data_IF_061233752375
#
_entry.id   IF_061233752375
#
_cell.length_a   1.000
_cell.length_b   1.000
_cell.length_c   1.000
_cell.angle_alpha   90.00
_cell.angle_beta   90.00
_cell.angle_gamma   90.00
#
_symmetry.space_group_name_H-M   'P 1'
#
loop_
_entity.id
_entity.type
_entity.pdbx_description
1 polymer ?
#
# COMPACT_ATOMS: atom_id res chain seq x y z
N UNK A 1 -109.07 -8.56 26.87
CA UNK A 1 -108.96 -9.52 27.84
C UNK A 1 -107.52 -9.52 28.42
N UNK A 2 -108.10 -9.62 29.84
CA UNK A 2 -106.89 -9.45 31.57
C UNK A 2 -106.08 -8.35 31.74
N UNK A 3 -106.47 -7.34 32.29
CA UNK A 3 -106.35 -7.03 33.91
C UNK A 3 -104.77 -7.20 34.32
N UNK A 4 -104.27 -6.14 34.69
CA UNK A 4 -103.74 -6.38 36.59
C UNK A 4 -102.48 -4.79 36.47
N UNK A 5 -103.78 -3.63 37.37
CA UNK A 5 -103.13 -3.24 38.89
C UNK A 5 -102.33 -2.30 38.65
N UNK A 6 -102.57 -1.43 39.60
CA UNK A 6 -102.04 -0.01 40.04
C UNK A 6 -101.37 -0.47 41.05
N UNK A 7 -99.56 0.78 41.62
CA UNK A 7 -99.77 0.68 42.59
C UNK A 7 -98.75 2.18 42.06
N UNK A 8 -98.84 3.06 43.05
CA UNK A 8 -98.70 4.37 43.57
C UNK A 8 -96.94 4.46 44.29
N UNK A 9 -96.12 4.61 43.90
CA UNK A 9 -95.02 5.45 44.37
C UNK A 9 -94.50 6.90 45.06
N UNK A 10 -94.55 7.43 45.20
CA UNK A 10 -93.77 9.14 45.64
C UNK A 10 -92.54 8.29 46.18
N UNK A 11 -91.44 9.03 45.88
CA UNK A 11 -90.01 9.06 46.28
C UNK A 11 -89.16 10.36 46.01
N UNK A 12 -88.92 10.71 46.91
CA UNK A 12 -88.17 12.79 47.26
C UNK A 12 -87.03 12.16 46.03
N UNK A 13 -86.42 13.36 45.90
CA UNK A 13 -85.64 13.52 45.25
C UNK A 13 -84.65 14.16 46.45
N UNK A 14 -83.69 13.51 46.87
CA UNK A 14 -82.88 13.93 48.00
C UNK A 14 -81.32 13.64 47.16
N UNK A 15 -80.69 15.83 46.79
CA UNK A 15 -79.80 16.01 46.37
C UNK A 15 -78.94 15.62 47.03
N UNK A 16 -77.52 14.42 46.72
CA UNK A 16 -76.72 14.15 47.19
C UNK A 16 -75.15 14.98 46.52
N UNK A 17 -75.03 15.66 47.09
CA UNK A 17 -73.33 16.39 47.13
C UNK A 17 -72.44 15.50 46.97
N UNK A 18 -71.97 14.67 45.98
CA UNK A 18 -70.61 14.09 45.89
C UNK A 18 -69.59 14.94 46.34
N UNK A 19 -69.40 15.29 47.28
CA UNK A 19 -68.16 15.81 47.62
C UNK A 19 -66.76 14.46 47.04
N UNK A 20 -66.33 15.11 45.11
CA UNK A 20 -65.15 14.59 44.71
C UNK A 20 -63.99 14.65 45.64
N UNK A 21 -63.35 13.60 46.46
CA UNK A 21 -62.52 14.00 47.32
C UNK A 21 -60.81 13.98 46.18
N UNK A 22 -60.59 15.03 46.00
CA UNK A 22 -59.50 15.64 45.34
C UNK A 22 -58.15 14.23 45.88
N UNK A 23 -58.06 13.53 45.29
CA UNK A 23 -57.07 12.19 45.35
C UNK A 23 -55.54 12.80 45.21
N UNK A 24 -54.83 13.65 46.51
CA UNK A 24 -53.57 14.48 46.03
C UNK A 24 -52.79 13.13 45.12
N UNK A 25 -52.11 13.53 44.07
CA UNK A 25 -50.99 12.92 43.28
C UNK A 25 -50.09 13.09 44.23
N UNK A 26 -49.72 11.13 44.35
CA UNK A 26 -48.02 11.26 45.48
C UNK A 26 -47.27 11.81 44.63
N UNK A 27 -46.53 12.80 45.24
CA UNK A 27 -45.51 13.19 44.71
C UNK A 27 -44.26 12.92 43.96
N UNK A 28 -44.40 12.38 43.15
CA UNK A 28 -43.39 11.67 42.05
C UNK A 28 -42.52 12.20 42.22
N UNK A 29 -41.29 11.80 41.59
CA UNK A 29 -40.20 12.47 41.78
C UNK A 29 -39.53 13.73 40.69
N UNK A 30 -40.69 13.47 39.53
CA UNK A 30 -40.80 14.48 38.27
C UNK A 30 -41.99 15.27 38.40
N UNK A 31 -41.77 16.32 38.70
CA UNK A 31 -43.30 17.28 38.56
C UNK A 31 -42.67 18.60 38.14
N UNK A 32 -43.55 19.03 38.05
CA UNK A 32 -43.66 20.41 37.86
C UNK A 32 -42.74 21.46 38.92
N UNK A 33 -42.78 21.12 40.22
CA UNK A 33 -42.00 21.26 41.20
C UNK A 33 -40.76 21.04 41.39
N UNK A 34 -40.77 19.12 40.93
CA UNK A 34 -39.50 18.58 41.29
C UNK A 34 -38.99 17.93 40.33
N UNK A 35 -37.55 18.09 39.88
CA UNK A 35 -37.18 17.59 38.96
C UNK A 35 -37.55 17.45 37.35
N UNK A 36 -38.36 18.48 37.03
CA UNK A 36 -39.24 18.82 36.38
C UNK A 36 -38.41 18.73 34.27
N UNK A 37 -37.15 18.30 34.49
CA UNK A 37 -36.57 18.17 33.10
C UNK A 37 -35.85 16.60 32.74
N UNK A 38 -36.42 15.77 33.63
CA UNK A 38 -36.25 14.62 33.94
C UNK A 38 -37.55 14.15 32.98
N UNK A 39 -36.74 12.63 32.08
CA UNK A 39 -37.54 11.62 31.81
C UNK A 39 -38.30 12.77 29.44
N UNK A 40 -37.25 14.00 29.54
CA UNK A 40 -37.84 14.75 28.71
C UNK A 40 -36.38 14.48 26.99
N UNK A 41 -35.80 14.07 27.34
CA UNK A 41 -34.89 13.88 26.29
C UNK A 41 -35.21 12.90 25.39
N UNK A 42 -34.63 12.37 23.90
CA UNK A 42 -35.26 11.45 23.00
C UNK A 42 -35.02 10.10 23.20
N UNK A 43 -34.41 10.00 24.00
CA UNK A 43 -33.67 8.53 24.57
C UNK A 43 -33.85 8.71 25.96
N UNK A 44 -34.52 8.27 26.82
CA UNK A 44 -34.79 7.88 27.85
C UNK A 44 -34.47 6.69 28.77
N UNK A 45 -33.58 6.61 29.82
CA UNK A 45 -32.80 5.36 30.57
C UNK A 45 -34.04 4.87 30.97
N UNK A 46 -34.18 3.40 30.65
CA UNK A 46 -35.58 2.46 31.28
C UNK A 46 -36.25 3.13 32.49
N UNK A 47 -35.19 3.09 33.54
CA UNK A 47 -35.94 3.43 35.10
C UNK A 47 -36.05 4.65 35.06
N UNK A 48 -36.11 5.85 34.43
CA UNK A 48 -36.28 6.70 34.47
C UNK A 48 -37.56 7.04 33.46
N UNK A 49 -37.90 6.04 32.28
CA UNK A 49 -38.83 6.13 31.82
C UNK A 49 -40.26 6.04 32.76
N UNK A 50 -40.29 5.00 33.20
CA UNK A 50 -41.03 4.01 33.94
C UNK A 50 -41.23 4.81 35.81
N UNK A 51 -40.26 5.84 36.02
CA UNK A 51 -40.39 6.90 37.57
C UNK A 51 -39.49 5.84 38.46
N UNK A 52 -38.69 4.89 38.18
CA UNK A 52 -38.20 3.88 39.42
C UNK A 52 -36.76 4.59 39.65
N UNK A 53 -37.16 5.78 40.41
CA UNK A 53 -35.51 6.68 40.87
C UNK A 53 -35.20 6.04 41.63
N UNK A 54 -35.83 5.07 42.28
CA UNK A 54 -35.07 4.44 43.68
C UNK A 54 -34.04 2.96 43.22
N UNK A 55 -34.03 2.43 42.43
CA UNK A 55 -33.49 1.83 41.38
C UNK A 55 -31.67 1.90 41.78
N UNK A 56 -31.25 3.14 41.49
CA UNK A 56 -30.60 4.01 41.58
C UNK A 56 -29.86 4.85 42.94
N UNK A 57 -30.90 5.38 43.43
CA UNK A 57 -30.83 6.80 43.99
C UNK A 57 -31.24 5.83 45.96
N UNK A 58 -30.71 5.87 46.89
CA UNK A 58 -31.53 6.12 48.20
C UNK A 58 -31.72 7.29 49.01
N UNK A 59 -32.38 7.75 49.66
CA UNK A 59 -32.36 9.21 50.66
C UNK A 59 -31.31 9.00 51.17
N UNK A 60 -30.97 9.91 50.92
CA UNK A 60 -29.83 10.31 52.80
C UNK A 60 -29.80 10.93 53.66
N UNK A 61 -30.95 11.41 53.67
CA UNK A 61 -32.00 12.18 55.00
C UNK A 61 -33.38 11.51 54.48
N UNK A 62 -33.77 11.55 55.78
CA UNK A 62 -35.37 11.39 56.28
C UNK A 62 -36.15 12.81 56.04
N UNK A 63 -37.15 12.40 55.08
CA UNK A 63 -38.09 13.61 54.34
C UNK A 63 -37.26 14.53 53.60
N UNK A 64 -36.97 13.74 51.93
CA UNK A 64 -36.12 14.73 51.12
C UNK A 64 -37.28 15.40 50.88
N UNK A 65 -37.30 16.60 50.04
CA UNK A 65 -36.19 17.41 50.06
C UNK A 65 -36.20 18.63 51.67
N UNK A 66 -34.85 18.31 51.81
CA UNK A 66 -33.76 19.04 52.91
C UNK A 66 -32.93 20.05 52.93
N UNK A 67 -33.19 20.79 51.44
CA UNK A 67 -32.78 22.15 51.25
C UNK A 67 -32.54 22.19 50.05
N UNK A 68 -31.09 23.01 49.62
CA UNK A 68 -30.81 23.62 48.29
C UNK A 68 -29.67 22.36 47.74
N UNK A 69 -29.30 21.19 48.50
CA UNK A 69 -28.47 20.53 48.28
C UNK A 69 -28.67 19.03 47.57
N UNK A 70 -27.86 18.49 46.72
CA UNK A 70 -28.98 17.27 46.74
C UNK A 70 -28.92 16.25 48.20
N UNK A 71 -29.92 15.66 48.23
CA UNK A 71 -30.33 14.54 49.48
C UNK A 71 -30.33 13.33 49.21
N UNK A 72 -29.96 12.83 48.10
CA UNK A 72 -29.79 11.59 47.51
C UNK A 72 -28.47 10.90 47.29
N UNK A 73 -28.45 9.92 47.96
CA UNK A 73 -27.12 8.85 48.04
C UNK A 73 -27.36 7.84 46.41
N UNK A 74 -26.23 7.20 45.86
CA UNK A 74 -26.35 6.40 44.94
C UNK A 74 -26.65 5.25 45.93
N UNK A 75 -27.11 4.00 45.74
CA UNK A 75 -27.32 2.68 45.95
C UNK A 75 -26.06 1.72 45.98
N UNK A 76 -24.96 2.47 44.99
CA UNK A 76 -23.80 1.40 44.84
C UNK A 76 -23.15 2.55 44.21
N UNK A 77 -21.50 2.26 43.95
CA UNK A 77 -20.66 3.35 43.48
C UNK A 77 -19.97 2.63 42.03
N UNK A 78 -19.85 3.74 41.22
CA UNK A 78 -18.88 3.49 39.96
C UNK A 78 -19.57 2.27 38.92
N UNK A 79 -19.10 1.57 38.47
CA UNK A 79 -19.74 0.18 37.64
C UNK A 79 -20.48 -0.94 38.76
N UNK A 80 -20.48 -0.81 39.66
CA UNK A 80 -21.19 -1.68 40.73
C UNK A 80 -22.62 -1.46 40.69
N UNK A 81 -23.08 -0.25 40.17
CA UNK A 81 -24.41 0.21 39.66
C UNK A 81 -24.73 -0.13 38.94
N UNK A 82 -24.33 -0.12 37.78
CA UNK A 82 -24.81 -0.05 36.67
C UNK A 82 -25.12 -1.96 35.97
N UNK A 83 -23.82 -2.64 37.61
CA UNK A 83 -23.84 -4.20 36.81
C UNK A 83 -25.17 -4.39 37.70
N UNK A 84 -25.68 -3.83 38.33
CA UNK A 84 -26.81 -4.77 39.12
C UNK A 84 -28.03 -4.91 37.78
N UNK A 85 -27.76 -4.22 36.93
CA UNK A 85 -28.50 -4.62 35.63
C UNK A 85 -27.98 -5.00 34.20
N UNK A 86 -27.15 -4.49 34.13
CA UNK A 86 -26.49 -4.24 32.70
C UNK A 86 -24.97 -5.17 33.01
N UNK A 87 -25.25 -5.98 31.66
CA UNK A 87 -24.20 -6.79 31.22
C UNK A 87 -22.19 -6.56 31.61
N UNK A 88 -21.04 -6.77 32.15
CA UNK A 88 -20.06 -6.16 31.97
C UNK A 88 -19.95 -5.90 30.74
N UNK A 89 -18.84 -4.49 30.59
CA UNK A 89 -18.55 -4.36 29.11
C UNK A 89 -16.88 -4.37 29.57
N UNK A 90 -16.35 -4.94 29.99
CA UNK A 90 -14.93 -5.21 30.36
C UNK A 90 -14.13 -6.52 30.44
N UNK A 91 -15.18 -7.02 29.79
CA UNK A 91 -14.63 -8.58 29.59
C UNK A 91 -13.04 -8.59 29.62
N UNK A 92 -13.02 -8.02 28.55
CA UNK A 92 -10.95 -7.87 27.43
C UNK A 92 -10.28 -7.62 28.77
N UNK A 93 -8.86 -8.14 28.09
CA UNK A 93 -7.68 -7.44 29.05
C UNK A 93 -7.75 -6.02 28.56
N UNK A 94 -7.65 -5.50 27.30
CA UNK A 94 -7.41 -4.42 27.20
C UNK A 94 -8.50 -3.36 27.32
N UNK A 95 -8.61 -3.10 28.68
CA UNK A 95 -10.37 -1.82 28.89
C UNK A 95 -9.54 -0.63 28.94
N UNK A 96 -10.65 -0.08 28.46
CA UNK A 96 -10.44 1.70 28.42
C UNK A 96 -10.91 2.11 29.88
N UNK A 97 -9.58 3.54 29.81
CA UNK A 97 -9.28 3.82 31.48
C UNK A 97 -10.68 4.05 32.09
N UNK A 98 -11.75 4.88 31.49
CA UNK A 98 -12.44 5.37 32.49
C UNK A 98 -13.23 3.96 32.83
N UNK A 99 -13.42 3.34 31.92
CA UNK A 99 -14.17 1.91 32.05
C UNK A 99 -14.07 1.14 32.90
N UNK A 100 -12.08 0.83 32.94
CA UNK A 100 -11.88 0.32 34.39
C UNK A 100 -11.80 1.01 35.50
N UNK A 101 -11.84 2.42 35.46
CA UNK A 101 -12.49 2.77 36.76
C UNK A 101 -13.63 3.38 36.95
N UNK A 102 -14.58 2.32 36.50
CA UNK A 102 -15.92 2.56 36.25
C UNK A 102 -16.98 4.02 36.52
N UNK A 103 -16.24 4.76 35.85
CA UNK A 103 -16.33 6.25 35.39
C UNK A 103 -17.16 5.97 34.58
N UNK A 104 -18.54 5.54 33.76
CA UNK A 104 -19.32 5.18 33.22
C UNK A 104 -20.20 6.02 32.84
N UNK A 105 -20.47 7.15 33.82
CA UNK A 105 -20.94 8.75 33.42
C UNK A 105 -19.92 9.85 32.94
N UNK A 106 -18.71 9.19 32.80
CA UNK A 106 -17.88 10.31 31.88
C UNK A 106 -18.47 10.06 30.41
N UNK A 107 -19.31 9.14 29.95
CA UNK A 107 -19.34 8.82 28.90
C UNK A 107 -21.08 9.10 28.63
N UNK A 108 -21.76 8.09 29.48
CA UNK A 108 -23.14 7.71 29.55
C UNK A 108 -23.87 8.72 30.49
N UNK A 109 -24.90 9.53 29.78
CA UNK A 109 -26.06 9.80 31.12
C UNK A 109 -27.25 8.94 31.38
N UNK A 110 -27.07 8.33 32.45
CA UNK A 110 -27.71 7.09 32.98
C UNK A 110 -29.34 7.68 33.06
N UNK A 111 -29.65 8.68 33.23
CA UNK A 111 -30.97 9.48 33.15
C UNK A 111 -31.72 9.68 31.92
N UNK A 112 -30.57 9.99 30.89
CA UNK A 112 -31.49 10.43 29.67
C UNK A 112 -30.52 10.83 28.50
N UNK A 113 -30.27 10.84 27.53
CA UNK A 113 -30.08 11.80 26.27
C UNK A 113 -30.52 11.50 24.70
N UNK A 114 -30.38 13.11 24.22
CA UNK A 114 -30.32 12.97 22.87
C UNK A 114 -29.72 12.26 21.69
N UNK A 115 -28.87 11.60 22.25
CA UNK A 115 -28.13 10.60 21.25
C UNK A 115 -28.31 9.05 21.61
N UNK A 116 -28.30 7.73 21.23
CA UNK A 116 -28.52 6.98 21.22
C UNK A 116 -27.59 5.80 22.37
N UNK A 117 -28.14 4.88 22.96
CA UNK A 117 -27.39 4.52 23.78
C UNK A 117 -27.36 4.92 25.00
N UNK A 118 -27.67 6.33 25.42
CA UNK A 118 -27.36 7.56 26.26
C UNK A 118 -26.17 7.97 26.54
N UNK A 119 -25.53 8.05 25.18
CA UNK A 119 -24.04 8.83 24.97
C UNK A 119 -24.06 10.70 25.28
N UNK A 120 -23.16 11.16 26.01
CA UNK A 120 -23.49 12.68 26.83
C UNK A 120 -23.25 13.33 25.22
N UNK A 121 -22.91 12.63 23.91
CA UNK A 121 -22.36 13.27 22.53
C UNK A 121 -23.50 12.95 21.39
N UNK A 122 -23.77 13.42 20.71
CA UNK A 122 -24.08 12.77 19.59
C UNK A 122 -23.37 12.11 18.38
N UNK A 123 -22.06 12.76 18.38
CA UNK A 123 -21.09 12.35 17.60
C UNK A 123 -20.61 11.30 18.41
N UNK A 124 -19.67 10.21 18.19
CA UNK A 124 -18.41 9.18 18.98
C UNK A 124 -17.17 9.96 18.83
N UNK A 125 -16.77 11.02 17.67
CA UNK A 125 -15.57 11.71 18.01
C UNK A 125 -15.69 13.16 18.65
N UNK A 126 -16.78 13.72 19.35
CA UNK A 126 -17.01 14.58 19.96
C UNK A 126 -17.00 14.20 21.51
N UNK A 127 -17.36 12.99 21.30
CA UNK A 127 -17.47 12.44 23.14
C UNK A 127 -16.12 11.88 22.99
N UNK A 128 -14.64 10.99 22.20
CA UNK A 128 -13.76 10.57 21.77
C UNK A 128 -12.30 12.00 22.54
N UNK A 129 -13.22 13.14 21.93
CA UNK A 129 -12.05 14.61 21.89
C UNK A 129 -12.71 14.94 23.33
N UNK A 130 -12.98 14.51 24.33
CA UNK A 130 -13.67 15.18 25.48
C UNK A 130 -12.29 15.05 26.24
N UNK A 131 -11.82 14.02 25.70
CA UNK A 131 -10.17 13.43 26.58
C UNK A 131 -9.00 13.08 25.72
N UNK A 132 -9.75 12.80 24.49
CA UNK A 132 -8.35 12.49 23.27
C UNK A 132 -8.38 13.81 22.77
N UNK A 133 -6.55 14.33 22.60
CA UNK A 133 -6.52 15.35 21.92
C UNK A 133 -6.79 15.07 20.55
N UNK A 134 -7.71 16.28 19.29
CA UNK A 134 -7.59 16.41 18.30
C UNK A 134 -6.95 16.80 17.84
N UNK A 135 -5.65 17.58 17.86
CA UNK A 135 -5.01 17.91 17.24
C UNK A 135 -3.86 17.50 16.52
N UNK A 136 -3.70 16.06 16.67
CA UNK A 136 -2.84 14.99 15.54
C UNK A 136 -4.01 14.71 14.27
N UNK A 137 -4.43 14.63 14.84
CA UNK A 137 -5.84 13.79 14.02
C UNK A 137 -6.92 14.43 12.44
N UNK A 138 -6.13 15.46 12.60
CA UNK A 138 -6.09 16.13 11.23
C UNK A 138 -5.44 17.43 10.44
N UNK A 139 -4.79 16.51 9.64
CA UNK A 139 -3.57 16.24 8.29
C UNK A 139 -4.41 16.72 6.72
N UNK A 140 -3.67 16.91 6.05
CA UNK A 140 -4.01 16.79 4.42
C UNK A 140 -4.98 15.77 4.32
N UNK A 141 -4.30 14.66 4.07
CA UNK A 141 -5.41 13.07 3.96
C UNK A 141 -5.42 12.45 5.42
N UNK A 142 -6.93 12.29 5.56
CA UNK A 142 -7.56 11.90 6.47
C UNK A 142 -8.10 10.27 6.40
N UNK A 143 -8.25 9.24 6.98
CA UNK A 143 -8.58 7.95 7.28
C UNK A 143 -9.71 8.52 7.09
N UNK A 144 -10.58 7.73 6.21
CA UNK A 144 -12.48 7.57 6.13
C UNK A 144 -13.44 7.20 7.25
N UNK A 145 -12.86 6.59 8.39
CA UNK A 145 -13.37 6.83 9.44
C UNK A 145 -13.01 7.76 10.40
N UNK A 146 -11.95 8.15 10.53
CA UNK A 146 -11.78 9.64 11.10
C UNK A 146 -11.94 10.59 10.45
N UNK A 147 -11.98 10.82 9.56
CA UNK A 147 -13.00 11.90 8.76
C UNK A 147 -14.36 12.22 9.11
N UNK A 148 -15.32 10.77 8.88
CA UNK A 148 -16.41 10.68 9.87
C UNK A 148 -16.26 10.59 11.06
N UNK A 149 -16.09 10.81 11.84
CA UNK A 149 -15.74 10.84 12.85
C UNK A 149 -15.83 9.34 14.24
N UNK A 150 -16.16 8.06 13.04
CA UNK A 150 -16.60 6.73 13.80
C UNK A 150 -15.22 6.32 14.21
N UNK A 151 -14.55 6.75 15.34
CA UNK A 151 -14.03 5.76 15.56
C UNK A 151 -14.04 4.71 16.20
N UNK A 152 -15.15 4.17 16.33
CA UNK A 152 -16.00 3.30 16.78
C UNK A 152 -16.01 2.08 15.75
N UNK A 153 -15.33 1.96 14.37
CA UNK A 153 -15.15 1.34 13.40
C UNK A 153 -14.04 0.50 14.18
N UNK A 154 -12.94 0.92 14.83
CA UNK A 154 -11.59 0.19 14.65
C UNK A 154 -10.91 0.37 16.36
N UNK A 155 -11.73 0.77 17.21
CA UNK A 155 -11.82 1.09 18.84
C UNK A 155 -13.23 0.47 19.53
N UNK A 156 -12.67 -0.65 20.13
CA UNK A 156 -14.04 -0.84 21.14
C UNK A 156 -13.88 0.34 22.11
N UNK A 157 -14.92 1.10 22.28
CA UNK A 157 -14.65 2.42 23.21
C UNK A 157 -15.22 1.72 25.29
N UNK A 158 -15.14 0.47 25.25
CA UNK A 158 -15.24 -0.63 26.34
C UNK A 158 -14.02 -0.99 26.52
N UNK A 159 -13.65 -2.32 25.80
CA UNK A 159 -12.49 -3.20 26.31
C UNK A 159 -12.36 -4.29 24.75
N UNK A 160 -11.37 -4.22 24.67
CA UNK A 160 -11.04 -5.83 23.56
C UNK A 160 -9.51 -6.60 23.66
N UNK A 161 -10.05 -7.87 23.50
CA UNK A 161 -8.91 -8.77 23.55
C UNK A 161 -7.33 -8.06 22.66
N UNK A 162 -7.69 -7.10 22.10
CA UNK A 162 -6.46 -6.64 21.36
C UNK A 162 -5.94 -5.09 22.03
N UNK A 163 -5.00 -5.04 21.69
CA UNK A 163 -3.84 -3.72 21.49
C UNK A 163 -4.36 -2.38 21.91
N UNK A 164 -4.98 -1.57 22.28
CA UNK A 164 -5.33 0.09 22.08
C UNK A 164 -6.69 -0.14 21.63
N UNK A 165 -7.52 -1.08 22.43
CA UNK A 165 -8.83 -1.27 21.88
C UNK A 165 -9.42 -1.56 20.76
N UNK A 166 -8.03 -2.19 19.98
CA UNK A 166 -8.64 -2.44 18.37
C UNK A 166 -9.78 -3.48 18.14
N UNK A 167 -11.11 -3.68 17.51
CA UNK A 167 -11.96 -4.58 16.94
C UNK A 167 -11.34 -6.03 16.48
N UNK A 168 -9.79 -5.64 15.40
CA UNK A 168 -9.03 -6.98 15.50
C UNK A 168 -7.23 -6.80 15.64
N UNK A 169 -6.50 -7.90 15.42
CA UNK A 169 -5.37 -8.12 15.55
C UNK A 169 -4.71 -7.47 14.60
N UNK A 170 -3.71 -6.38 15.07
CA UNK A 170 -2.65 -6.26 13.70
C UNK A 170 -2.88 -5.93 12.37
N UNK A 171 -2.43 -6.14 11.58
CA UNK A 171 -3.24 -6.33 10.01
C UNK A 171 -4.72 -6.47 9.79
N UNK A 172 -5.54 -7.51 10.55
CA UNK A 172 -6.86 -7.97 10.47
C UNK A 172 -7.53 -6.64 10.63
N UNK A 173 -7.30 -5.51 11.92
CA UNK A 173 -8.21 -4.21 11.68
C UNK A 173 -8.40 -3.60 10.29
N UNK A 174 -7.60 -3.98 9.13
CA UNK A 174 -7.53 -3.19 8.28
C UNK A 174 -8.55 -3.95 7.04
N UNK A 175 -8.42 -4.79 7.30
CA UNK A 175 -8.87 -5.95 6.19
C UNK A 175 -10.08 -6.24 6.71
N UNK A 176 -11.00 -5.89 7.89
CA UNK A 176 -12.42 -5.52 8.20
C UNK A 176 -12.68 -4.76 6.87
N UNK A 177 -12.17 -3.63 6.13
CA UNK A 177 -12.61 -2.48 4.81
C UNK A 177 -12.19 -2.95 3.74
N UNK A 178 -10.85 -3.84 3.81
CA UNK A 178 -9.48 -3.29 3.03
C UNK A 178 -9.34 -4.76 2.60
N UNK A 179 -10.85 -5.73 2.22
CA UNK A 179 -10.87 -6.58 2.02
C UNK A 179 -9.74 -7.72 0.73
N UNK A 180 -10.29 -6.56 -0.52
CA UNK A 180 -10.06 -6.53 -1.72
C UNK A 180 -8.10 -6.42 -1.70
N UNK A 181 -7.68 -6.33 -0.47
CA UNK A 181 -6.31 -6.68 -0.48
C UNK A 181 -5.65 -7.45 -0.20
N UNK A 182 -6.33 -8.20 0.61
CA UNK A 182 -5.59 -9.51 1.39
C UNK A 182 -5.10 -10.04 0.41
N UNK A 183 -5.65 -10.52 -0.84
CA UNK A 183 -4.77 -11.15 -1.94
C UNK A 183 -3.65 -11.52 -2.75
N UNK A 184 -3.69 -9.62 -2.10
CA UNK A 184 -1.96 -9.42 -2.44
C UNK A 184 -1.19 -9.88 -1.16
N UNK A 185 -0.98 -10.24 -0.53
CA UNK A 185 -0.42 -10.68 0.71
C UNK A 185 -0.06 -12.03 0.27
N UNK A 186 -0.63 -12.65 -0.44
CA UNK A 186 -1.04 -14.29 -0.63
C UNK A 186 0.24 -14.34 -1.69
N UNK A 187 0.39 -13.56 -2.53
CA UNK A 187 1.85 -13.55 -3.51
C UNK A 187 2.61 -14.21 -3.23
N UNK A 188 3.51 -14.59 -4.43
CA UNK A 188 4.65 -15.77 -3.77
C UNK A 188 6.37 -15.04 -3.61
N UNK A 189 6.20 -13.59 -3.71
CA UNK A 189 7.17 -13.00 -2.74
C UNK A 189 6.31 -11.73 -2.00
N UNK A 190 6.26 -11.93 -0.78
CA UNK A 190 5.59 -10.79 0.22
C UNK A 190 6.88 -10.22 0.43
N UNK A 191 6.59 -8.92 0.74
CA UNK A 191 7.45 -7.79 1.51
C UNK A 191 7.31 -7.89 2.59
N UNK A 192 8.46 -8.27 3.76
CA UNK A 192 8.26 -8.89 4.92
C UNK A 192 7.78 -7.45 5.89
N UNK A 193 8.28 -6.37 5.61
CA UNK A 193 7.37 -5.10 6.54
C UNK A 193 6.13 -5.01 6.30
N UNK A 194 5.70 -5.46 5.21
CA UNK A 194 3.96 -5.14 5.14
C UNK A 194 3.44 -6.02 5.16
N UNK A 195 3.83 -7.55 5.37
CA UNK A 195 3.09 -8.55 6.11
C UNK A 195 3.62 -8.13 7.64
N UNK A 196 4.20 -8.04 8.47
CA UNK A 196 4.44 -7.70 9.92
C UNK A 196 3.24 -6.25 10.58
N UNK A 197 3.59 -5.44 9.81
CA UNK A 197 2.23 -4.50 9.98
C UNK A 197 2.02 -3.29 8.79
N UNK A 198 0.91 -2.82 8.85
CA UNK A 198 0.66 -2.06 7.77
C UNK A 198 1.05 -0.73 8.10
N UNK A 199 0.97 -0.29 9.04
CA UNK A 199 1.59 0.68 10.22
C UNK A 199 3.07 1.21 9.58
N UNK A 200 3.91 -0.01 9.31
CA UNK A 200 5.08 0.51 8.95
C UNK A 200 5.21 1.09 8.20
N UNK A 201 4.25 1.56 7.03
CA UNK A 201 4.25 2.45 5.64
C UNK A 201 3.11 3.63 5.99
N UNK A 202 1.91 3.15 6.33
CA UNK A 202 0.34 4.00 6.34
C UNK A 202 0.37 4.41 7.70
N UNK A 203 -0.14 5.47 8.11
CA UNK A 203 -0.96 5.91 9.02
C UNK A 203 -1.82 5.48 9.07
N UNK A 204 -2.64 5.17 10.53
CA UNK A 204 -4.08 4.44 10.53
C UNK A 204 -5.34 5.75 10.35
N UNK A 205 -4.97 6.59 10.64
CA UNK A 205 -5.57 7.95 11.64
C UNK A 205 -5.33 9.43 9.45
N UNK A 206 -4.21 9.59 10.01
CA UNK A 206 -3.88 10.42 9.30
C UNK A 206 -2.65 10.59 8.37
N UNK A 207 -2.32 11.11 7.58
CA UNK A 207 -1.05 11.91 6.71
C UNK A 207 -0.86 13.36 6.03
N UNK A 208 -0.39 13.45 5.83
CA UNK A 208 -0.06 15.17 4.88
C UNK A 208 0.34 14.23 3.40
N UNK A 209 0.66 12.66 3.06
CA UNK A 209 0.98 12.10 2.01
C UNK A 209 0.12 11.36 1.22
N UNK A 210 -0.13 10.95 -0.06
CA UNK A 210 -1.56 10.44 -0.54
C UNK A 210 -1.38 9.02 0.40
N UNK A 211 -2.78 8.25 0.21
CA UNK A 211 -2.89 6.61 0.87
C UNK A 211 -2.36 6.64 1.86
N UNK A 212 -2.15 7.70 2.86
CA UNK A 212 -1.58 7.73 4.45
C UNK A 212 -0.27 7.39 4.43
N UNK A 213 0.38 7.47 3.81
CA UNK A 213 1.95 6.98 3.87
C UNK A 213 2.63 7.85 4.86
N UNK A 214 3.22 7.36 5.48
CA UNK A 214 3.85 7.93 7.16
C UNK A 214 4.91 9.18 6.68
N UNK A 215 5.62 8.81 5.37
CA UNK A 215 6.83 9.70 4.45
C UNK A 215 6.41 9.75 3.31
N UNK A 216 7.24 11.26 3.03
CA UNK A 216 6.43 11.50 1.06
C UNK A 216 7.55 10.04 0.15
N UNK A 217 6.45 9.53 -1.09
CA UNK A 217 7.01 9.33 -1.94
C UNK A 217 8.18 7.98 -1.71
N UNK A 218 9.27 8.34 -2.54
CA UNK A 218 10.40 7.80 -2.25
C UNK A 218 10.79 7.44 -1.29
N UNK A 219 11.01 8.50 -0.34
CA UNK A 219 11.98 8.97 0.84
C UNK A 219 11.26 7.66 1.68
N UNK A 220 10.14 7.56 2.03
CA UNK A 220 9.45 6.05 2.52
C UNK A 220 10.23 4.92 2.48
N UNK A 221 10.44 4.59 1.23
CA UNK A 221 11.33 3.30 0.35
C UNK A 221 12.56 3.34 1.31
N UNK A 222 13.30 4.32 0.75
CA UNK A 222 14.77 4.64 1.11
C UNK A 222 15.47 5.04 2.61
N UNK A 223 14.52 5.29 3.44
CA UNK A 223 14.44 5.29 4.67
C UNK A 223 14.67 3.90 5.42
N UNK A 224 14.69 2.54 5.21
CA UNK A 224 14.99 1.41 4.86
C UNK A 224 15.89 0.73 4.05
N UNK A 225 15.65 1.40 2.79
CA UNK A 225 16.47 0.63 1.22
C UNK A 225 17.92 1.40 1.33
N UNK A 226 18.61 1.99 2.75
CA UNK A 226 19.70 2.92 2.56
C UNK A 226 20.95 2.49 1.20
N UNK A 227 21.39 0.82 1.18
CA UNK A 227 21.66 0.57 0.33
C UNK A 227 21.61 1.25 -1.08
N UNK A 228 20.14 1.26 -1.54
CA UNK A 228 20.08 1.78 -2.42
C UNK A 228 19.76 3.22 -2.59
N UNK A 229 19.77 3.43 -2.12
CA UNK A 229 20.05 5.50 -1.48
C UNK A 229 21.08 6.35 -2.03
N UNK A 230 22.36 4.77 -1.43
CA UNK A 230 23.51 5.26 -1.42
C UNK A 230 24.31 4.89 -3.26
N UNK A 231 23.66 3.96 -3.39
CA UNK A 231 24.09 3.55 -5.07
C UNK A 231 23.09 4.67 -5.79
N UNK A 232 21.79 5.08 -5.41
CA UNK A 232 21.18 6.31 -6.10
C UNK A 232 22.19 7.51 -6.30
N UNK A 233 22.42 7.67 -5.06
CA UNK A 233 23.88 8.96 -4.69
C UNK A 233 25.14 8.90 -5.65
N UNK A 234 25.35 8.01 -5.64
CA UNK A 234 26.95 7.52 -6.57
C UNK A 234 26.67 7.69 -7.96
N UNK A 235 25.61 7.05 -8.49
CA UNK A 235 25.49 7.03 -9.47
C UNK A 235 25.33 8.21 -10.51
N UNK A 236 26.13 8.63 -11.46
CA UNK A 236 26.37 9.88 -12.34
C UNK A 236 25.38 9.69 -13.36
N UNK A 237 24.51 8.36 -13.83
CA UNK A 237 24.06 8.18 -14.54
C UNK A 237 23.24 7.61 -14.30
N UNK A 238 21.29 8.39 -13.74
CA UNK A 238 20.28 7.94 -13.44
C UNK A 238 19.52 7.51 -14.28
N UNK A 239 18.72 6.34 -13.89
CA UNK A 239 17.18 5.99 -15.15
C UNK A 239 16.66 7.02 -14.75
N UNK A 240 15.94 8.17 -16.07
CA UNK A 240 15.37 9.11 -16.13
C UNK A 240 13.63 8.48 -15.41
N UNK A 241 13.29 7.22 -15.41
CA UNK A 241 11.96 6.91 -14.70
C UNK A 241 12.30 7.29 -13.00
N UNK A 242 13.16 7.32 -12.67
CA UNK A 242 12.82 7.71 -11.18
C UNK A 242 12.74 9.14 -10.82
N UNK A 243 13.38 10.11 -11.63
CA UNK A 243 12.96 11.52 -11.98
C UNK A 243 11.67 12.08 -12.07
N UNK A 244 10.58 10.65 -12.65
CA UNK A 244 9.71 10.96 -13.46
C UNK A 244 8.35 10.17 -12.54
N UNK A 245 8.85 9.70 -11.81
CA UNK A 245 7.81 8.66 -11.19
C UNK A 245 8.16 7.60 -9.67
N UNK A 246 7.80 7.35 -8.86
CA UNK A 246 7.71 7.05 -7.90
C UNK A 246 8.51 5.63 -7.77
N UNK A 247 9.07 4.97 -6.85
CA UNK A 247 10.01 3.65 -7.63
C UNK A 247 8.39 2.44 -7.68
N UNK A 248 7.27 2.36 -7.09
CA UNK A 248 5.95 2.03 -7.08
C UNK A 248 5.81 2.13 -9.10
N UNK A 249 6.45 2.60 -9.40
CA UNK A 249 6.28 2.59 -11.08
C UNK A 249 6.72 1.25 -11.48
N UNK A 250 7.64 0.74 -11.08
CA UNK A 250 8.56 -0.71 -11.53
C UNK A 250 7.93 -1.90 -10.18
N UNK A 251 7.81 -1.22 -8.86
CA UNK A 251 7.66 -2.27 -8.16
C UNK A 251 6.18 -2.37 -7.39
N UNK A 252 5.52 -3.38 -6.58
CA UNK A 252 4.54 -3.29 -5.38
C UNK A 252 5.21 -4.11 -4.14
N UNK A 253 4.90 -2.36 -3.65
CA UNK A 253 4.82 -2.44 -2.16
C UNK A 253 4.57 -3.14 -0.96
N UNK A 254 3.72 -4.34 -1.43
CA UNK A 254 3.14 -4.99 -0.45
C UNK A 254 4.12 -6.69 -0.60
N UNK A 255 3.87 -7.08 -1.97
CA UNK A 255 4.01 -8.41 -2.72
C UNK A 255 4.15 -8.25 -4.04
N UNK A 256 4.48 -9.24 -4.46
CA UNK A 256 4.90 -9.96 -6.17
C UNK A 256 4.55 -11.43 -6.06
N UNK A 257 4.36 -11.93 -7.83
CA UNK A 257 5.02 -12.74 -7.85
C UNK A 257 6.20 -13.31 -8.75
N UNK A 258 6.86 -11.74 -8.92
CA UNK A 258 7.65 -11.65 -9.06
C UNK A 258 8.97 -11.37 -8.42
N UNK A 259 10.09 -11.58 -8.66
CA UNK A 259 11.33 -11.65 -7.60
C UNK A 259 11.40 -10.03 -7.49
N UNK A 260 12.31 -9.21 -6.59
CA UNK A 260 12.62 -8.27 -6.32
C UNK A 260 11.22 -7.34 -6.33
N UNK A 261 9.98 -7.93 -5.46
CA UNK A 261 8.83 -7.01 -5.59
C UNK A 261 8.51 -6.49 -7.06
N UNK A 262 8.61 -6.77 -8.76
CA UNK A 262 8.46 -6.22 -9.60
C UNK A 262 6.74 -6.39 -9.94
N UNK A 263 6.61 -5.77 -10.98
CA UNK A 263 4.88 -5.63 -10.48
C UNK A 263 4.78 -6.68 -12.01
N UNK A 264 5.82 -6.99 -12.68
CA UNK A 264 5.61 -7.95 -13.82
C UNK A 264 7.18 -8.80 -14.29
N UNK A 265 7.40 -9.32 -15.48
CA UNK A 265 8.40 -9.56 -15.76
C UNK A 265 9.38 -8.68 -16.21
N UNK A 266 10.70 -8.65 -15.73
CA UNK A 266 11.36 -7.31 -16.07
C UNK A 266 11.50 -6.89 -17.62
N UNK A 267 11.12 -7.60 -18.68
CA UNK A 267 10.90 -7.11 -20.02
C UNK A 267 10.18 -6.83 -20.35
N UNK A 268 8.69 -7.09 -19.37
CA UNK A 268 7.34 -6.55 -19.70
C UNK A 268 7.30 -5.44 -19.06
N UNK A 269 8.00 -5.08 -17.96
CA UNK A 269 7.94 -3.73 -17.29
C UNK A 269 8.93 -2.84 -18.09
N UNK A 270 10.62 -2.78 -18.58
CA UNK A 270 10.97 -2.39 -19.48
C UNK A 270 9.92 -1.68 -20.67
N UNK A 271 9.36 -2.60 -21.41
CA UNK A 271 8.38 -2.17 -22.63
C UNK A 271 7.38 -1.55 -22.54
N UNK A 272 7.17 -1.19 -21.10
CA UNK A 272 6.13 -0.12 -20.96
C UNK A 272 6.28 1.07 -21.73
N UNK A 273 7.40 1.34 -21.38
CA UNK A 273 8.03 2.54 -21.69
C UNK A 273 8.81 2.73 -22.79
N UNK A 274 10.11 1.47 -23.11
CA UNK A 274 10.96 1.13 -24.10
C UNK A 274 10.34 0.26 -24.98
N UNK A 275 9.14 1.03 -25.73
CA UNK A 275 8.22 0.31 -26.60
C UNK A 275 9.18 0.22 -28.25
N UNK A 276 9.68 0.88 -28.41
CA UNK A 276 11.10 0.42 -29.45
C UNK A 276 11.63 -0.67 -29.51
N UNK A 277 11.95 -0.53 -28.04
CA UNK A 277 12.96 -1.68 -27.75
C UNK A 277 12.45 -3.09 -27.83
N UNK A 278 11.05 -3.06 -27.39
CA UNK A 278 10.28 -4.18 -27.10
C UNK A 278 9.54 -4.53 -28.88
N UNK A 279 9.13 -3.65 -29.56
CA UNK A 279 9.18 -4.14 -30.47
C UNK A 279 10.82 -4.85 -31.46
N UNK A 280 11.35 -4.36 -31.47
CA UNK A 280 12.46 -4.59 -32.23
C UNK A 280 12.58 -6.28 -31.50
N UNK A 281 12.92 -6.11 -30.24
CA UNK A 281 13.44 -7.26 -29.65
C UNK A 281 11.91 -8.37 -30.06
N UNK A 282 10.83 -8.48 -30.19
CA UNK A 282 9.62 -9.50 -30.61
C UNK A 282 9.68 -9.65 -31.95
N UNK A 283 10.36 -8.38 -32.80
CA UNK A 283 10.83 -8.84 -34.15
C UNK A 283 11.91 -9.55 -34.74
N UNK A 284 12.79 -9.78 -33.60
CA UNK A 284 13.99 -10.25 -34.25
C UNK A 284 13.59 -11.85 -34.04
N UNK A 285 14.59 -12.14 -35.15
CA UNK A 285 14.90 -13.79 -35.10
C UNK A 285 15.56 -14.47 -34.01
N UNK A 286 16.53 -13.33 -33.74
CA UNK A 286 17.82 -13.73 -32.75
C UNK A 286 17.99 -13.55 -31.25
N UNK A 287 17.68 -13.64 -29.99
CA UNK A 287 17.63 -13.16 -29.20
C UNK A 287 18.92 -13.43 -28.11
N UNK A 288 19.60 -11.82 -28.16
CA UNK A 288 20.68 -12.48 -26.93
C UNK A 288 20.08 -12.82 -25.91
N UNK A 289 21.27 -13.76 -25.25
CA UNK A 289 21.12 -14.79 -24.33
C UNK A 289 20.42 -14.43 -23.14
N UNK A 290 21.07 -13.00 -22.59
CA UNK A 290 20.26 -12.33 -20.76
C UNK A 290 18.63 -11.65 -21.31
N UNK A 291 18.63 -11.30 -23.10
CA UNK A 291 17.24 -10.99 -23.46
C UNK A 291 16.32 -11.80 -23.61
N UNK A 292 16.62 -13.36 -23.89
CA UNK A 292 15.94 -14.50 -23.96
C UNK A 292 15.37 -14.95 -22.70
N UNK A 293 16.65 -14.82 -21.27
CA UNK A 293 15.96 -14.73 -20.41
C UNK A 293 15.22 -14.17 -19.32
N UNK A 294 14.66 -13.39 -19.75
CA UNK A 294 13.86 -11.89 -19.14
C UNK A 294 15.04 -11.20 -18.49
N UNK A 295 16.29 -11.04 -18.38
CA UNK A 295 17.40 -10.72 -17.80
C UNK A 295 18.02 -9.17 -18.62
N UNK A 296 17.10 -8.38 -18.11
CA UNK A 296 17.36 -6.85 -18.69
C UNK A 296 18.74 -6.64 -18.19
N UNK A 297 18.55 -6.51 -16.60
CA UNK A 297 19.27 -6.09 -16.26
C UNK A 297 20.86 -7.10 -15.71
N UNK A 298 20.81 -8.46 -16.13
CA UNK A 298 22.26 -8.32 -16.51
C UNK A 298 23.06 -6.88 -17.20
N UNK A 299 22.99 -6.69 -17.85
CA UNK A 299 23.76 -6.04 -18.45
C UNK A 299 23.61 -4.14 -17.94
N UNK A 300 22.05 -3.91 -17.81
CA UNK A 300 21.91 -2.58 -17.54
C UNK A 300 21.75 -2.53 -15.83
N UNK A 301 21.52 -1.31 -15.57
CA UNK A 301 21.44 -1.06 -14.01
C UNK A 301 19.97 -0.09 -13.90
N UNK A 302 18.92 -0.81 -13.43
CA UNK A 302 17.48 0.02 -13.92
C UNK A 302 17.54 1.37 -13.05
N UNK A 303 18.40 1.68 -11.97
CA UNK A 303 18.47 2.80 -11.00
C UNK A 303 19.08 3.57 -11.56
N UNK A 304 20.57 3.33 -11.77
CA UNK A 304 21.35 4.07 -12.40
C UNK A 304 22.94 3.25 -12.20
N UNK A 305 23.45 4.03 -13.02
CA UNK A 305 25.23 3.79 -12.79
C UNK A 305 26.03 4.74 -13.31
N UNK A 306 27.42 4.52 -13.39
CA UNK A 306 28.45 5.57 -14.19
C UNK A 306 28.46 5.33 -15.17
N UNK A 307 27.68 4.33 -16.04
CA UNK A 307 28.11 4.23 -17.55
C UNK A 307 26.88 5.03 -18.38
N UNK A 308 27.31 5.36 -19.02
CA UNK A 308 25.77 5.99 -20.34
C UNK A 308 24.84 4.29 -20.43
N UNK A 309 24.05 5.06 -21.16
CA UNK A 309 22.14 3.98 -21.49
C UNK A 309 22.37 3.26 -19.78
N UNK A 310 22.33 3.50 -18.94
CA UNK A 310 22.52 3.11 -17.93
C UNK A 310 23.67 1.39 -17.11
N UNK A 311 24.28 1.37 -18.05
CA UNK A 311 24.80 0.20 -18.15
C UNK A 311 25.81 0.18 -16.75
N UNK A 312 25.65 -1.68 -16.59
CA UNK A 312 26.62 -1.91 -15.37
C UNK A 312 28.16 -1.77 -15.28
N UNK A 313 28.83 -1.39 -16.62
CA UNK A 313 30.05 -1.58 -16.94
C UNK A 313 30.15 -0.38 -18.59
N UNK A 314 31.24 -0.35 -18.98
CA UNK A 314 31.36 0.31 -19.69
C UNK A 314 31.58 -0.26 -20.83
N UNK A 315 30.67 0.56 -22.49
CA UNK A 315 30.87 -0.32 -23.07
C UNK A 315 30.96 1.08 -24.68
N UNK A 316 31.65 0.66 -25.78
CA UNK A 316 31.85 1.97 -26.37
C UNK A 316 30.18 2.30 -27.34
N UNK A 317 29.96 3.56 -27.54
CA UNK A 317 29.51 4.06 -28.56
C UNK A 317 29.01 4.43 -29.49
N UNK A 318 30.72 4.55 -30.01
CA UNK A 318 31.72 4.55 -31.39
C UNK A 318 31.86 3.42 -31.93
N UNK A 319 31.63 3.81 -33.46
CA UNK A 319 31.59 3.09 -34.39
C UNK A 319 33.77 2.51 -34.41
N UNK A 320 34.13 3.45 -34.74
CA UNK A 320 35.26 3.23 -34.40
C UNK A 320 36.17 3.40 -32.69
N UNK A 321 37.02 2.87 -32.39
CA UNK A 321 37.73 2.88 -31.16
C UNK A 321 38.88 2.32 -30.88
N UNK A 322 40.08 3.02 -30.66
CA UNK A 322 41.56 1.73 -29.97
C UNK A 322 41.67 1.00 -29.17
N UNK A 323 41.81 -0.31 -29.69
CA UNK A 323 41.49 -1.71 -29.03
C UNK A 323 42.07 -1.01 -27.48
N UNK A 324 41.05 -1.71 -26.72
CA UNK A 324 41.57 -1.66 -25.09
C UNK A 324 40.41 -3.07 -24.30
N UNK A 325 41.07 -3.68 -23.68
CA UNK A 325 40.53 -4.97 -23.36
C UNK A 325 39.17 -4.42 -22.15
N UNK A 326 39.53 -3.25 -21.46
CA UNK A 326 38.64 -2.75 -20.19
C UNK A 326 37.80 -2.12 -21.37
N UNK A 327 37.39 -1.97 -22.18
CA UNK A 327 36.63 -0.92 -22.95
C UNK A 327 35.44 -1.84 -23.62
N UNK A 328 35.57 -3.02 -23.69
CA UNK A 328 34.86 -4.64 -23.89
C UNK A 328 34.35 -4.48 -22.68
N UNK A 329 34.40 -4.57 -21.40
CA UNK A 329 34.49 -5.44 -19.95
C UNK A 329 32.88 -5.85 -19.68
N UNK A 330 31.74 -5.07 -19.98
CA UNK A 330 30.79 -5.47 -20.34
C UNK A 330 30.70 -7.10 -20.59
N UNK A 331 30.98 -6.87 -22.10
CA UNK A 331 30.92 -8.22 -23.22
C UNK A 331 32.04 -9.01 -22.65
N UNK A 332 33.08 -8.95 -21.98
CA UNK A 332 34.31 -10.05 -21.80
C UNK A 332 33.46 -10.55 -20.19
N UNK A 333 32.75 -10.36 -19.37
CA UNK A 333 32.01 -10.81 -18.78
C UNK A 333 31.54 -12.07 -18.71
N UNK A 334 30.79 -12.60 -19.99
CA UNK A 334 30.01 -13.49 -20.35
C UNK A 334 31.09 -14.25 -21.81
N UNK A 335 31.53 -13.20 -22.61
CA UNK A 335 32.09 -13.75 -23.79
C UNK A 335 33.55 -13.68 -23.73
N UNK A 336 34.44 -14.71 -24.29
CA UNK A 336 36.07 -14.75 -24.13
C UNK A 336 36.76 -14.17 -24.73
N UNK A 337 37.60 -13.19 -24.13
CA UNK A 337 38.50 -11.96 -24.43
C UNK A 337 39.48 -12.43 -25.71
N UNK A 338 40.23 -13.28 -25.38
CA UNK A 338 41.00 -13.74 -26.17
C UNK A 338 40.49 -13.84 -27.71
N UNK A 339 39.47 -13.91 -28.07
CA UNK A 339 38.65 -13.70 -29.42
C UNK A 339 39.21 -11.90 -30.50
N UNK A 340 39.75 -11.44 -29.44
CA UNK A 340 39.56 -10.09 -29.76
C UNK A 340 41.45 -9.80 -29.68
N UNK A 341 42.06 -10.84 -28.73
CA UNK A 341 43.54 -10.85 -28.51
C UNK A 341 44.41 -11.44 -29.36
N UNK A 342 44.14 -12.60 -29.63
CA UNK A 342 44.92 -13.68 -30.14
C UNK A 342 45.12 -13.37 -31.83
N UNK A 343 46.35 -12.44 -32.23
CA UNK A 343 46.04 -12.64 -33.57
C UNK A 343 46.13 -14.07 -34.76
N UNK A 344 46.40 -15.32 -34.21
CA UNK A 344 46.29 -16.29 -34.94
C UNK A 344 45.48 -17.39 -33.76
N UNK A 345 44.23 -18.14 -34.31
CA UNK A 345 43.75 -19.22 -33.86
C UNK A 345 43.06 -20.44 -34.32
N UNK A 346 42.84 -21.70 -33.96
CA UNK A 346 42.16 -22.23 -34.47
C UNK A 346 40.71 -22.94 -33.87
N UNK A 347 40.95 -22.34 -32.42
CA UNK A 347 39.89 -23.09 -31.72
C UNK A 347 38.51 -21.72 -31.14
N UNK A 348 39.42 -20.71 -31.21
CA UNK A 348 38.38 -19.82 -30.53
C UNK A 348 37.04 -18.80 -30.90
N UNK A 349 37.20 -19.14 -32.65
CA UNK A 349 36.27 -18.55 -33.50
C UNK A 349 36.75 -18.71 -35.00
N UNK A 350 35.03 -19.25 -34.96
CA UNK A 350 35.04 -19.36 -36.35
C UNK A 350 35.27 -18.41 -37.80
N UNK A 351 35.34 -17.25 -37.07
CA UNK A 351 35.36 -16.06 -38.28
C UNK A 351 37.21 -15.89 -38.29
N UNK A 352 37.79 -16.80 -39.09
CA UNK A 352 38.92 -16.83 -39.10
C UNK A 352 39.41 -17.55 -40.65
N UNK A 353 40.33 -16.87 -40.98
CA UNK A 353 40.87 -17.21 -42.59
C UNK A 353 42.32 -18.03 -42.42
N UNK A 354 41.93 -19.09 -42.65
CA UNK A 354 43.12 -19.99 -42.32
C UNK A 354 43.09 -20.19 -41.00
N UNK A 355 44.46 -20.14 -40.27
CA UNK A 355 44.49 -19.46 -38.94
C UNK A 355 44.28 -18.69 -38.27
N UNK A 356 44.56 -17.24 -39.64
CA UNK A 356 44.19 -15.79 -39.07
C UNK A 356 42.73 -15.16 -38.45
N UNK A 357 42.81 -14.58 -36.94
CA UNK A 357 41.65 -14.55 -36.45
C UNK A 357 41.30 -13.17 -36.77
N UNK A 358 39.98 -13.21 -37.53
CA UNK A 358 39.60 -12.31 -37.86
C UNK A 358 38.87 -10.99 -37.14
N UNK A 359 38.78 -11.40 -36.13
CA UNK A 359 38.19 -10.66 -35.02
C UNK A 359 39.11 -9.64 -34.78
N UNK A 360 40.69 -10.26 -34.32
CA UNK A 360 41.92 -9.19 -34.14
C UNK A 360 41.71 -8.42 -34.84
N UNK A 361 41.86 -8.90 -36.55
CA UNK A 361 42.29 -7.87 -37.45
C UNK A 361 41.17 -6.27 -38.01
N UNK A 362 39.68 -7.00 -37.04
CA UNK A 362 39.00 -5.69 -37.12
C UNK A 362 38.73 -4.94 -35.84
N UNK A 363 38.74 -5.77 -34.75
CA UNK A 363 39.01 -5.09 -33.54
C UNK A 363 40.08 -4.24 -32.84
N UNK A 364 41.16 -5.37 -32.55
CA UNK A 364 42.45 -5.11 -32.09
C UNK A 364 43.35 -4.52 -32.88
N UNK A 365 43.13 -3.02 -33.16
CA UNK A 365 43.68 -1.78 -33.91
C UNK A 365 43.75 -0.35 -33.63
N UNK A 366 44.64 0.48 -33.46
CA UNK A 366 44.29 1.87 -33.42
C UNK A 366 42.92 2.15 -33.73
N UNK A 367 42.38 2.02 -35.40
CA UNK A 367 41.29 2.48 -35.91
C UNK A 367 40.46 0.77 -35.64
N UNK A 368 40.67 0.60 -34.35
CA UNK A 368 39.39 -0.69 -34.12
C UNK A 368 38.05 -0.35 -33.91
N UNK A 369 37.16 -1.42 -34.56
CA UNK A 369 36.06 -1.45 -34.75
C UNK A 369 35.15 -2.00 -33.90
N UNK A 370 34.42 -1.48 -33.12
CA UNK A 370 33.69 -1.58 -31.87
C UNK A 370 32.71 -3.15 -31.87
N UNK A 371 32.72 -3.28 -31.37
CA UNK A 371 31.37 -4.49 -30.83
C UNK A 371 30.66 -4.35 -31.72
N UNK A 372 29.99 -3.16 -31.49
CA UNK A 372 28.59 -2.63 -31.63
C UNK A 372 28.85 -2.63 -33.37
N UNK A 373 29.96 -2.16 -34.05
CA UNK A 373 30.05 -2.06 -35.37
C UNK A 373 29.25 -3.28 -36.72
N UNK A 374 29.38 -4.39 -35.50
CA UNK A 374 29.06 -5.75 -36.20
C UNK A 374 27.80 -6.49 -35.72
N UNK A 375 27.39 -6.51 -34.76
CA UNK A 375 27.01 -7.14 -33.60
C UNK A 375 25.65 -6.35 -33.06
N UNK A 376 24.67 -6.53 -33.12
CA UNK A 376 23.11 -6.24 -32.40
C UNK A 376 22.92 -6.85 -31.01
N UNK A 377 23.09 -6.17 -29.84
CA UNK A 377 23.56 -6.55 -28.57
C UNK A 377 22.30 -6.81 -27.82
N UNK A 378 21.18 -6.52 -28.57
CA UNK A 378 19.83 -6.90 -27.93
C UNK A 378 19.27 -7.90 -28.17
N UNK A 379 18.54 -7.52 -30.19
CA UNK A 379 18.28 -8.84 -30.79
C UNK A 379 18.90 -8.57 -32.29
N UNK A 380 19.13 -9.72 -33.10
CA UNK A 380 19.63 -9.46 -34.38
C UNK A 380 19.14 -10.09 -35.09
N UNK A 381 18.92 -9.81 -36.16
CA UNK A 381 18.32 -11.06 -37.69
C UNK A 381 19.07 -11.97 -38.51
N UNK A 382 20.40 -11.42 -37.99
CA UNK A 382 21.24 -12.82 -38.56
C UNK A 382 22.27 -13.49 -37.68
N UNK A 383 22.81 -14.81 -38.46
CA UNK A 383 23.52 -15.47 -37.23
C UNK A 383 24.23 -14.75 -36.37
N UNK A 384 24.52 -15.28 -35.21
CA UNK A 384 25.60 -14.58 -34.55
C UNK A 384 25.17 -13.20 -34.05
N UNK A 385 24.26 -12.80 -33.81
CA UNK A 385 23.18 -11.58 -34.00
C UNK A 385 24.46 -10.53 -34.52
N UNK A 386 24.64 -10.52 -35.73
CA UNK A 386 25.42 -9.81 -36.72
C UNK A 386 24.00 -8.73 -37.16
N UNK A 387 24.43 -7.71 -36.86
CA UNK A 387 23.37 -6.46 -37.61
C UNK A 387 23.42 -6.27 -39.07
N UNK A 388 22.22 -6.49 -39.68
CA UNK A 388 22.07 -6.12 -41.06
C UNK A 388 22.60 -5.04 -41.52
N UNK A 389 22.31 -3.77 -41.17
CA UNK A 389 23.04 -2.23 -40.91
C UNK A 389 23.99 -1.46 -39.87
N UNK A 390 24.92 -0.78 -40.04
CA UNK A 390 25.41 -0.04 -38.55
C UNK A 390 25.07 1.64 -38.94
N UNK A 391 24.41 2.10 -38.62
CA UNK A 391 24.33 4.22 -38.54
C UNK A 391 25.58 4.10 -38.67
N UNK A 392 25.96 5.16 -39.71
CA UNK A 392 27.38 5.62 -39.72
C UNK A 392 27.29 7.10 -40.00
N UNK A 393 27.94 8.19 -39.77
CA UNK A 393 27.98 9.00 -40.11
C UNK A 393 26.32 10.29 -40.43
N UNK A 394 25.89 10.09 -39.11
CA UNK A 394 24.55 10.55 -38.90
C UNK A 394 23.17 9.86 -39.72
N UNK A 395 23.48 9.93 -40.99
CA UNK A 395 22.48 9.69 -41.89
C UNK A 395 22.39 8.38 -42.71
N UNK A 396 23.69 8.16 -42.69
CA UNK A 396 24.00 6.84 -43.50
C UNK A 396 24.15 6.06 -42.96
N UNK A 397 23.33 4.40 -43.41
CA UNK A 397 23.78 2.85 -42.93
C UNK A 397 23.99 1.80 -43.54
N UNK A 398 25.36 1.95 -43.18
CA UNK A 398 26.10 0.79 -43.97
C UNK A 398 25.69 -0.36 -43.75
N UNK A 399 25.06 -1.50 -44.93
CA UNK A 399 25.06 -2.64 -44.85
C UNK A 399 25.98 -3.76 -44.23
N UNK A 400 25.57 -4.37 -43.70
CA UNK A 400 26.33 -5.57 -43.22
C UNK A 400 25.78 -7.08 -43.90
N UNK A 401 26.14 -7.62 -44.50
CA UNK A 401 25.50 -8.79 -44.97
C UNK A 401 26.30 -9.80 -45.04
N UNK A 402 26.13 -10.70 -44.05
CA UNK A 402 27.36 -11.82 -43.82
C UNK A 402 26.46 -13.25 -43.99
N UNK A 403 26.94 -14.16 -45.23
CA UNK A 403 26.75 -15.27 -45.62
C UNK A 403 27.59 -16.55 -45.43
N UNK A 404 27.00 -17.12 -44.31
CA UNK A 404 28.13 -18.70 -43.52
C UNK A 404 28.16 -19.66 -44.81
N UNK A 405 28.89 -19.73 -44.92
CA UNK A 405 29.86 -21.65 -45.80
C UNK A 405 29.85 -22.37 -45.13
N UNK A 406 30.08 -23.80 -45.56
CA UNK A 406 30.38 -25.00 -44.67
C UNK A 406 32.00 -24.79 -44.10
N UNK A 407 32.89 -24.45 -44.70
CA UNK A 407 34.25 -23.84 -44.43
C UNK A 407 34.43 -22.43 -43.92
N UNK A 408 33.56 -21.61 -44.69
CA UNK A 408 33.55 -19.84 -44.03
C UNK A 408 32.74 -19.19 -44.26
N UNK A 409 33.08 -18.02 -44.69
CA UNK A 409 31.84 -17.02 -45.13
C UNK A 409 32.41 -16.10 -45.62
N UNK A 410 31.27 -14.91 -46.45
CA UNK A 410 31.56 -13.68 -46.95
C UNK A 410 30.64 -12.59 -46.02
N UNK A 411 31.34 -11.88 -46.36
CA UNK A 411 30.55 -10.42 -45.96
C UNK A 411 30.95 -9.02 -46.60
N UNK A 412 29.66 -8.84 -46.90
CA UNK A 412 29.43 -7.63 -47.67
C UNK A 412 29.11 -6.62 -47.12
N UNK A 413 30.18 -5.11 -47.20
CA UNK A 413 30.16 -4.56 -46.24
C UNK A 413 30.46 -2.81 -46.98
N UNK A 414 30.16 -1.70 -46.61
CA UNK A 414 30.22 -0.42 -47.40
C UNK A 414 31.36 -0.27 -47.27
N UNK A 415 32.26 -0.34 -46.36
CA UNK A 415 33.78 -0.38 -46.00
C UNK A 415 34.86 -0.61 -47.16
N UNK A 416 34.58 -2.03 -47.71
CA UNK A 416 35.90 -3.00 -48.16
C UNK A 416 34.88 -3.49 -49.56
N UNK A 417 35.15 -3.66 -50.85
CA UNK A 417 34.89 -4.81 -51.29
C UNK A 417 34.35 -6.03 -50.77
N UNK A 418 33.39 -6.57 -51.33
CA UNK A 418 33.03 -8.50 -50.58
C UNK A 418 34.36 -8.69 -50.63
N UNK A 419 34.33 -9.28 -49.14
CA UNK A 419 35.53 -10.19 -48.64
C UNK A 419 35.07 -11.79 -48.15
N UNK A 420 35.74 -12.98 -48.83
CA UNK A 420 35.55 -13.93 -48.51
C UNK A 420 36.27 -14.69 -47.33
N UNK A 421 36.43 -15.45 -46.56
CA UNK A 421 37.08 -16.25 -45.86
C UNK A 421 36.69 -18.27 -45.85
N UNK A 422 38.10 -18.54 -45.73
CA UNK A 422 37.79 -19.77 -45.45
C UNK A 422 38.87 -20.42 -44.59
N UNK A 423 38.18 -21.38 -43.54
CA UNK A 423 39.18 -22.08 -42.67
C UNK A 423 39.98 -23.03 -42.99
N UNK A 424 39.59 -23.64 -44.06
CA UNK A 424 40.65 -25.06 -44.59
C UNK A 424 41.65 -24.34 -45.85
N UNK A 425 40.92 -23.66 -47.06
CA UNK A 425 41.62 -22.79 -47.91
C UNK A 425 42.12 -21.52 -48.22
N UNK A 426 42.89 -20.67 -47.42
CA UNK A 426 42.78 -19.32 -46.74
C UNK A 426 42.92 -18.79 -48.34
N UNK A 427 41.85 -17.43 -47.86
CA UNK A 427 41.44 -16.79 -49.39
C UNK A 427 43.05 -16.00 -49.63
N UNK A 428 43.34 -15.53 -50.06
CA UNK A 428 44.55 -14.65 -50.74
C UNK A 428 43.79 -13.19 -50.65
N UNK A 429 44.08 -12.45 -50.02
CA UNK A 429 43.61 -10.95 -50.45
C UNK A 429 44.67 -9.87 -51.56
N UNK A 430 44.11 -9.81 -52.21
CA UNK A 430 44.90 -8.94 -53.39
C UNK A 430 45.52 -7.45 -52.82
#
# INVERSE_FOLDING_TARGET
MRKFWTVLGTTLFALSVMFVGVALAEDTCVSAKCHAQMGKAKYIHGPVGVGQCTVCHAEAKKGHPTGKKPDFKLVATGKALCEKCHQPVDRNEFKHTPVKKGECTGCHDPHQSDAPKQLKKAKTSELCYSCHKNTQMVRKFQHGPVASGDCNVCHNPHSSPNKFQLEAKGNDVCFLCHEDRKAEFTRKYPHKPAQESCLKCHDAHNSDHPFMQSMEGSALCLSCHKKMNDHLKASTVRHQALDKGPCTTCHTPHSSDYPRQLKTHTKDICYTCHKDMGAQVRAAKNLHGPVQQNDCYACHDPHGSANPLVLKKYFPKEFYKPYATESYAMCFDCHNKDIALDKITTKLTNFRNGDTNMHFLHVNKEKGRSCKACHEVHAGNQDKHIRKEVPFGGSWKLPVNFTKMQNGGSCVVGCHKPKAYDRVNPVKYE
#
